data_IF_830549105268
#
_entry.id   IF_830549105268
#
_cell.length_a   1.000
_cell.length_b   1.000
_cell.length_c   1.000
_cell.angle_alpha   90.00
_cell.angle_beta   90.00
_cell.angle_gamma   90.00
#
_symmetry.space_group_name_H-M   'P 1'
#
loop_
_entity.id
_entity.type
_entity.pdbx_description
1 polymer ?
#
# COMPACT_ATOMS: atom_id res chain seq x y z
N UNK A 1 0.47 -7.69 5.16
CA UNK A 1 0.67 -6.27 5.70
C UNK A 1 -0.45 -5.45 4.61
N UNK A 2 -1.06 -4.67 5.24
CA UNK A 2 -2.43 -4.01 4.30
C UNK A 2 -2.80 -3.08 5.75
N UNK A 3 -2.98 -1.85 5.01
CA UNK A 3 -3.78 -0.54 5.69
C UNK A 3 -4.88 -0.46 5.57
N UNK A 4 -6.13 -0.21 6.59
CA UNK A 4 -7.52 -0.62 7.45
C UNK A 4 -7.93 1.06 6.90
N UNK A 5 -8.49 1.36 6.14
CA UNK A 5 -9.22 2.65 5.87
C UNK A 5 -10.16 3.18 5.12
N UNK A 6 -11.21 3.46 5.50
CA UNK A 6 -12.29 4.09 4.47
C UNK A 6 -11.91 5.12 3.69
N UNK A 7 -12.00 4.79 2.34
CA UNK A 7 -11.42 5.97 1.35
C UNK A 7 -12.78 5.59 -0.23
N UNK A 8 -12.76 6.56 -0.38
CA UNK A 8 -13.57 6.40 -1.87
C UNK A 8 -13.14 6.30 -3.06
N UNK A 9 -13.08 5.13 -3.93
CA UNK A 9 -12.47 5.03 -5.13
C UNK A 9 -12.34 6.07 -5.93
N UNK A 10 -11.80 5.98 -7.56
CA UNK A 10 -11.72 7.08 -7.93
C UNK A 10 -13.65 6.68 -8.99
N UNK A 11 -14.40 5.85 -8.97
CA UNK A 11 -15.24 4.94 -9.32
C UNK A 11 -16.96 5.03 -8.93
N UNK A 12 -16.30 6.18 -7.32
CA UNK A 12 -17.48 6.64 -6.08
C UNK A 12 -17.49 5.36 -5.40
N UNK A 13 -17.04 4.16 -5.66
CA UNK A 13 -17.36 3.12 -4.15
C UNK A 13 -16.33 2.88 -3.26
N UNK A 14 -17.05 2.88 -2.21
CA UNK A 14 -16.16 2.78 -0.63
C UNK A 14 -14.88 1.24 -0.75
N UNK A 15 -13.96 1.54 -0.28
CA UNK A 15 -12.93 0.76 -0.05
C UNK A 15 -12.33 0.67 1.07
N UNK A 16 -11.75 -0.22 1.65
CA UNK A 16 -11.58 -0.46 3.08
C UNK A 16 -10.48 -0.79 3.28
N UNK A 17 -9.76 -1.51 2.45
CA UNK A 17 -8.50 -2.85 2.48
C UNK A 17 -7.54 -2.29 1.40
N UNK A 18 -6.29 -1.77 2.31
CA UNK A 18 -5.71 -1.11 0.94
C UNK A 18 -4.34 -1.93 1.15
N UNK A 19 -3.86 -2.68 -0.21
CA UNK A 19 -2.52 -2.87 0.05
C UNK A 19 -1.10 -3.03 -1.19
N UNK A 20 -0.06 -2.62 -0.51
CA UNK A 20 1.07 -2.63 -1.60
C UNK A 20 1.41 -3.83 -2.11
N UNK A 21 0.96 -4.15 -3.37
CA UNK A 21 1.09 -5.22 -4.39
C UNK A 21 2.50 -5.35 -5.67
N UNK A 22 2.82 -4.12 -5.21
CA UNK A 22 3.78 -4.28 -6.10
C UNK A 22 5.23 -3.19 -5.26
N UNK A 23 6.49 -3.06 -5.92
CA UNK A 23 7.33 -2.12 -5.47
C UNK A 23 8.34 -1.95 -6.66
N UNK A 24 8.50 -1.18 -7.62
CA UNK A 24 9.42 -0.77 -8.33
C UNK A 24 10.20 0.11 -8.20
N UNK A 25 11.78 -0.12 -8.08
CA UNK A 25 12.84 0.68 -7.97
C UNK A 25 13.51 0.61 -8.83
N UNK A 26 13.79 1.43 -9.24
CA UNK A 26 15.04 2.04 -10.17
C UNK A 26 16.46 2.95 -9.62
N UNK A 27 17.75 2.12 -9.53
CA UNK A 27 18.20 2.83 -8.28
C UNK A 27 19.04 3.70 -9.69
N UNK A 28 19.41 4.04 -11.11
CA UNK A 28 19.78 4.53 -11.73
C UNK A 28 19.15 5.78 -12.45
N UNK A 29 18.31 6.05 -12.22
CA UNK A 29 17.39 6.84 -11.91
C UNK A 29 16.40 7.57 -10.26
N UNK A 30 17.06 6.66 -9.59
CA UNK A 30 16.36 7.06 -8.59
C UNK A 30 14.80 6.98 -8.08
N UNK A 31 14.15 6.29 -9.00
CA UNK A 31 12.79 6.23 -8.75
C UNK A 31 12.22 4.85 -8.22
N UNK A 32 11.18 5.13 -7.29
CA UNK A 32 10.68 4.31 -6.59
C UNK A 32 8.76 4.44 -6.40
N UNK A 33 8.52 3.56 -7.14
CA UNK A 33 7.29 3.37 -7.33
C UNK A 33 6.21 2.26 -6.80
N UNK A 34 5.25 2.84 -5.71
CA UNK A 34 4.55 1.49 -5.12
C UNK A 34 3.14 1.65 -5.12
N UNK A 35 2.94 0.20 -6.09
CA UNK A 35 1.75 -0.09 -6.41
C UNK A 35 0.94 -0.61 -5.02
N UNK A 36 -0.15 -0.07 -5.16
CA UNK A 36 -1.37 0.03 -3.81
C UNK A 36 -2.56 -0.60 -4.92
N UNK A 37 -2.97 -1.38 -4.01
CA UNK A 37 -4.35 -2.11 -4.45
C UNK A 37 -5.42 -1.64 -3.46
N UNK A 38 -6.51 -1.05 -3.68
CA UNK A 38 -7.84 -1.48 -2.77
C UNK A 38 -8.51 -2.32 -2.92
N UNK A 39 -9.22 -2.83 -2.13
CA UNK A 39 -10.51 -3.60 -1.83
C UNK A 39 -11.45 -2.74 -0.95
N UNK A 40 -12.98 -3.27 -1.58
CA UNK A 40 -14.11 -2.99 -0.85
C UNK A 40 -13.85 -3.13 0.34
N UNK A 41 -13.04 -4.76 0.83
CA UNK A 41 -13.04 -4.96 2.30
C UNK A 41 -12.14 -6.41 1.99
N UNK A 42 -11.50 -6.54 3.56
CA UNK A 42 -10.74 -7.67 3.91
C UNK A 42 -11.20 -8.94 3.04
N UNK A 43 -12.37 -9.21 3.74
CA UNK A 43 -13.32 -10.38 3.14
C UNK A 43 -13.24 -10.45 1.36
N UNK A 44 -13.41 -9.53 0.56
CA UNK A 44 -13.15 -9.64 -0.42
C UNK A 44 -12.04 -9.85 -1.13
N UNK A 45 -10.97 -9.48 -0.48
CA UNK A 45 -9.62 -10.02 -0.77
C UNK A 45 -9.35 -11.49 -0.75
N UNK A 46 -9.79 -12.15 0.72
CA UNK A 46 -9.60 -13.44 0.82
C UNK A 46 -10.11 -14.41 0.00
N UNK A 47 -12.04 -13.64 -0.81
CA UNK A 47 -12.08 -14.47 -1.79
C UNK A 47 -11.87 -14.58 -3.21
N UNK A 48 -10.45 -13.94 -3.07
CA UNK A 48 -9.40 -13.90 -4.61
C UNK A 48 -10.69 -12.71 -5.51
N UNK A 49 -11.59 -12.18 -4.70
CA UNK A 49 -11.73 -11.10 -5.77
C UNK A 49 -10.74 -10.00 -6.39
N UNK A 50 -11.07 -9.43 -7.24
CA UNK A 50 -10.28 -8.31 -8.07
C UNK A 50 -10.43 -7.12 -7.37
N UNK A 51 -8.74 -6.53 -6.81
CA UNK A 51 -9.00 -5.20 -6.31
C UNK A 51 -9.80 -4.25 -6.98
N UNK A 52 -10.75 -2.83 -6.44
CA UNK A 52 -11.65 -2.45 -7.17
C UNK A 52 -11.19 -1.18 -8.08
N UNK A 53 -9.31 -0.64 -7.19
CA UNK A 53 -8.68 0.02 -8.14
C UNK A 53 -6.95 -0.47 -7.62
N UNK A 54 -6.29 0.14 -8.55
CA UNK A 54 -5.03 0.31 -8.32
C UNK A 54 -4.14 1.17 -8.64
N UNK A 55 -3.38 2.15 -7.86
CA UNK A 55 -2.85 2.83 -7.68
C UNK A 55 -1.32 2.85 -7.75
N UNK A 56 -0.75 3.76 -8.59
CA UNK A 56 0.92 3.45 -8.69
C UNK A 56 1.09 4.97 -8.19
N UNK A 57 2.01 4.94 -6.93
CA UNK A 57 2.35 6.41 -5.76
C UNK A 57 3.98 6.04 -6.20
N UNK A 58 4.58 7.68 -6.78
CA UNK A 58 5.69 7.63 -6.96
C UNK A 58 6.29 8.46 -5.36
N UNK A 59 7.22 7.82 -5.21
CA UNK A 59 7.88 7.92 -4.09
C UNK A 59 8.97 9.34 -4.16
N UNK A 60 8.88 10.73 -3.42
CA UNK A 60 10.07 11.71 -4.07
C UNK A 60 11.29 11.22 -3.65
N UNK A 61 12.80 11.21 -4.70
CA UNK A 61 13.36 11.44 -4.86
C UNK A 61 14.42 11.17 -3.38
N UNK A 62 14.09 12.67 -2.42
CA UNK A 62 14.37 12.59 -1.23
C UNK A 62 14.36 11.63 -0.29
N UNK A 63 13.37 10.79 -0.53
CA UNK A 63 13.43 9.61 0.21
C UNK A 63 13.64 8.31 -0.02
N UNK A 64 14.62 8.51 -1.23
CA UNK A 64 15.10 6.86 -2.21
C UNK A 64 15.62 6.18 -0.92
N UNK A 65 16.66 6.89 -0.33
CA UNK A 65 17.83 5.83 0.59
C UNK A 65 17.01 5.31 1.53
N UNK A 66 16.01 5.63 2.08
CA UNK A 66 15.24 5.11 2.80
C UNK A 66 14.72 3.44 2.75
N UNK A 67 14.88 3.40 1.16
CA UNK A 67 14.46 1.96 0.71
C UNK A 67 15.89 1.16 0.48
N UNK A 68 16.92 1.72 1.00
CA UNK A 68 17.83 0.74 0.12
C UNK A 68 18.45 -0.40 1.03
N UNK A 69 18.56 0.08 2.91
CA UNK A 69 19.22 -0.86 3.60
C UNK A 69 18.05 -1.47 4.26
N UNK A 70 17.06 -1.53 4.06
CA UNK A 70 15.59 -2.04 5.12
C UNK A 70 15.08 -3.00 4.33
N UNK A 71 14.13 -3.52 4.52
CA UNK A 71 13.07 -4.63 3.93
C UNK A 71 12.14 -3.25 3.03
N UNK A 72 12.29 -2.86 1.90
CA UNK A 72 11.48 -2.37 1.16
C UNK A 72 9.34 -2.13 1.25
N UNK A 73 9.49 -3.26 1.45
CA UNK A 73 7.67 -3.49 1.79
C UNK A 73 7.42 -2.64 3.17
N UNK A 74 8.19 -3.26 4.13
CA UNK A 74 8.31 -2.67 5.56
C UNK A 74 8.45 -0.88 5.54
N UNK A 75 9.43 -0.04 5.09
CA UNK A 75 9.43 1.26 4.75
C UNK A 75 8.63 1.58 3.66
N UNK A 76 8.22 0.84 2.44
CA UNK A 76 7.02 1.44 1.48
C UNK A 76 5.50 1.57 2.56
N UNK A 77 5.35 0.87 3.44
CA UNK A 77 4.09 0.68 4.41
C UNK A 77 3.90 1.43 5.52
N UNK A 78 5.29 1.84 5.98
CA UNK A 78 5.39 3.34 7.18
C UNK A 78 4.91 4.25 6.22
N UNK A 79 5.92 4.71 5.10
CA UNK A 79 5.84 5.73 4.10
C UNK A 79 4.58 5.93 3.85
N UNK A 80 3.64 5.41 2.96
CA UNK A 80 2.13 5.36 2.79
C UNK A 80 1.40 5.86 4.14
N UNK A 81 1.61 5.48 4.98
CA UNK A 81 0.71 5.90 6.28
C UNK A 81 0.87 7.61 6.72
N UNK A 82 2.68 7.85 6.50
CA UNK A 82 2.90 9.27 6.71
C UNK A 82 2.51 9.91 5.84
N UNK A 83 2.72 9.82 4.42
CA UNK A 83 2.48 10.32 3.34
C UNK A 83 2.03 10.69 2.52
N UNK A 84 0.76 9.93 2.65
CA UNK A 84 -0.28 9.87 1.41
C UNK A 84 -1.41 10.36 2.36
N UNK A 85 -2.21 11.15 1.74
CA UNK A 85 -3.85 11.81 2.15
C UNK A 85 -4.20 10.45 1.66
N UNK A 86 -4.78 10.54 3.51
CA UNK A 86 -6.19 9.81 3.62
C UNK A 86 -5.64 8.47 4.29
N UNK A 87 -4.38 8.01 4.45
CA UNK A 87 -3.73 6.87 5.00
C UNK A 87 -3.71 6.96 6.77
N UNK A 88 -3.48 8.62 7.00
CA UNK A 88 -3.41 8.72 8.48
C UNK A 88 -4.36 8.34 9.71
N UNK A 89 -3.70 7.70 10.48
CA UNK A 89 -4.55 7.11 11.83
C UNK A 89 -5.30 5.61 11.11
N UNK A 90 -4.36 5.50 9.98
CA UNK A 90 -4.92 3.81 9.68
C UNK A 90 -4.64 2.66 10.48
N UNK A 91 -5.40 1.98 10.70
CA UNK A 91 -5.47 0.77 11.81
C UNK A 91 -4.48 -0.46 10.43
N UNK A 92 -3.87 -1.25 11.27
CA UNK A 92 -2.59 -1.52 11.38
C UNK A 92 -3.44 -3.31 10.98
N UNK A 93 -3.31 -4.20 9.49
CA UNK A 93 -3.85 -5.00 9.34
C UNK A 93 -2.26 -5.99 8.86
N UNK A 94 -1.52 -6.05 9.87
CA UNK A 94 -0.46 -7.06 9.63
C UNK A 94 -0.35 -8.64 9.73
N UNK A 95 -1.24 -8.77 8.99
CA UNK A 95 -1.49 -10.38 8.24
C UNK A 95 -0.56 -11.38 9.02
N UNK A 96 -0.77 -12.01 10.20
CA UNK A 96 -0.54 -13.08 10.78
C UNK A 96 -0.95 -14.22 10.51
N UNK A 97 -0.10 -14.66 10.25
CA UNK A 97 -0.69 -16.38 9.58
C UNK A 97 -0.52 -17.18 11.00
N UNK A 98 -1.88 -17.02 11.82
CA UNK A 98 -2.08 -18.12 12.55
C UNK A 98 -2.05 -19.42 11.71
N UNK A 99 -1.30 -20.18 11.04
CA UNK A 99 -1.90 -21.13 10.78
C UNK A 99 -0.74 -22.46 10.08
N UNK A 100 0.17 -22.92 10.84
CA UNK A 100 0.37 -24.08 10.90
C UNK A 100 0.69 -25.01 12.19
#
# INVERSE_FOLDING_TARGET
>A
MAIIKNLQSRVGVDVSYHRIIGINMNYRSRKILLCVASYISKDKRFDNCEPLEVVDIEVPDVDFDLFINEDPRGIAYLWLKENVEGFEQSADDLEVEEGV
#
